data_IF_203569042745
#
_entry.id   IF_203569042745
#
_cell.length_a   1.000
_cell.length_b   1.000
_cell.length_c   1.000
_cell.angle_alpha   90.00
_cell.angle_beta   90.00
_cell.angle_gamma   90.00
#
_symmetry.space_group_name_H-M   'P 1'
#
loop_
_entity.id
_entity.type
_entity.pdbx_description
1 polymer ?
#
# COMPACT_ATOMS: atom_id res chain seq x y z
N UNK A 1 25.35 -16.31 8.81
CA UNK A 1 24.44 -15.66 7.54
C UNK A 1 24.81 -14.35 8.17
N UNK A 2 25.40 -13.78 6.79
CA UNK A 2 25.75 -12.24 7.02
C UNK A 2 24.44 -11.28 6.80
N UNK A 3 24.50 -10.37 7.70
CA UNK A 3 23.22 -9.41 7.65
C UNK A 3 24.37 -8.04 7.91
N UNK A 4 24.09 -7.30 6.86
CA UNK A 4 24.44 -5.27 6.91
C UNK A 4 23.45 -4.49 6.70
N UNK A 5 23.56 -3.38 7.59
CA UNK A 5 22.51 -2.02 7.14
C UNK A 5 23.26 -1.24 7.79
N UNK A 6 23.30 -0.65 6.55
CA UNK A 6 24.09 0.80 6.81
C UNK A 6 22.73 1.93 6.30
N UNK A 7 23.07 3.11 7.07
CA UNK A 7 22.60 4.11 7.37
C UNK A 7 23.31 5.67 6.27
N UNK A 8 22.80 6.12 5.57
CA UNK A 8 23.88 7.65 5.16
C UNK A 8 22.94 8.65 5.69
N UNK A 9 23.87 9.81 5.39
CA UNK A 9 23.48 11.06 6.48
C UNK A 9 21.94 11.82 5.72
N UNK A 10 21.55 11.52 4.05
CA UNK A 10 20.38 12.24 3.58
C UNK A 10 18.86 11.13 4.14
N UNK A 11 19.13 10.20 4.94
CA UNK A 11 18.52 9.13 5.49
C UNK A 11 18.24 7.89 4.78
N UNK A 12 18.34 7.96 3.73
CA UNK A 12 18.70 6.58 3.10
C UNK A 12 19.33 5.52 3.44
N UNK A 13 18.45 3.87 3.42
CA UNK A 13 19.65 3.11 3.50
C UNK A 13 19.35 1.69 2.84
N UNK A 14 20.78 1.09 3.05
CA UNK A 14 20.44 -0.24 2.48
C UNK A 14 20.20 -1.36 3.58
N UNK A 15 19.71 -2.17 2.79
CA UNK A 15 19.80 -3.12 4.09
C UNK A 15 19.95 -4.92 3.02
N UNK A 16 20.93 -5.56 3.93
CA UNK A 16 21.53 -7.17 2.84
C UNK A 16 21.22 -7.90 3.49
N UNK A 17 20.81 -8.68 3.42
CA UNK A 17 19.93 -9.76 4.51
C UNK A 17 19.68 -11.04 3.28
N UNK A 18 20.62 -12.51 3.37
CA UNK A 18 19.85 -13.65 2.92
C UNK A 18 20.38 -13.95 1.55
N UNK A 19 21.17 -12.85 0.83
CA UNK A 19 21.77 -12.85 -0.26
C UNK A 19 20.78 -11.81 -1.18
N UNK A 20 20.05 -11.11 -0.54
CA UNK A 20 19.05 -10.00 -0.92
C UNK A 20 19.58 -8.80 -0.44
N UNK A 21 18.83 -7.38 -1.36
CA UNK A 21 18.98 -6.30 -1.01
C UNK A 21 18.20 -5.63 -1.07
N UNK A 22 17.99 -4.72 0.00
CA UNK A 22 17.23 -3.59 0.22
C UNK A 22 17.34 -2.03 -0.05
N UNK A 23 17.06 -1.32 -0.56
CA UNK A 23 17.35 -0.16 -1.04
C UNK A 23 16.51 1.19 -0.80
N UNK A 24 16.15 1.80 0.41
CA UNK A 24 15.20 2.27 0.51
C UNK A 24 15.47 3.96 1.13
N UNK A 25 14.35 4.57 0.56
CA UNK A 25 14.32 6.31 1.04
C UNK A 25 14.38 6.34 2.44
N UNK A 26 14.76 8.28 3.41
CA UNK A 26 14.50 8.40 4.75
C UNK A 26 13.49 8.30 4.73
N UNK A 27 12.09 7.65 4.52
CA UNK A 27 10.81 7.46 4.48
C UNK A 27 10.50 5.69 5.18
N UNK A 28 11.23 4.78 4.88
CA UNK A 28 11.46 3.73 4.76
C UNK A 28 10.81 3.08 3.42
N UNK A 29 10.55 3.89 2.50
CA UNK A 29 9.92 3.34 0.98
C UNK A 29 11.20 2.64 0.24
N UNK A 30 10.75 1.45 -0.26
CA UNK A 30 11.50 0.61 -1.07
C UNK A 30 11.49 1.59 -2.30
N UNK A 31 12.97 2.15 -2.99
CA UNK A 31 13.30 2.10 -4.47
C UNK A 31 12.81 1.02 -5.27
N UNK A 32 12.71 0.22 -5.25
CA UNK A 32 12.75 -0.96 -5.78
C UNK A 32 12.10 -2.01 -5.07
N UNK A 33 12.02 -2.95 -5.85
CA UNK A 33 11.26 -4.12 -4.98
C UNK A 33 12.60 -4.76 -4.34
N UNK A 34 12.29 -5.45 -2.82
CA UNK A 34 13.12 -6.58 -1.97
C UNK A 34 13.40 -7.60 -3.26
N UNK A 35 14.79 -7.49 -3.57
CA UNK A 35 15.00 -8.97 -4.42
C UNK A 35 16.53 -9.22 -4.55
N UNK A 36 17.06 -10.80 -5.13
CA UNK A 36 18.18 -10.93 -5.22
C UNK A 36 19.49 -9.88 -5.36
N UNK A 37 20.42 -9.75 -4.80
CA UNK A 37 21.48 -8.92 -5.33
C UNK A 37 22.53 -9.02 -6.85
N UNK A 38 22.15 -9.72 -7.60
CA UNK A 38 21.91 -10.43 -8.63
C UNK A 38 21.51 -9.66 -9.33
N UNK A 39 20.25 -9.04 -9.11
CA UNK A 39 19.38 -8.30 -10.19
C UNK A 39 19.79 -6.93 -9.76
N UNK A 40 20.54 -6.32 -8.99
CA UNK A 40 21.24 -5.23 -8.95
C UNK A 40 22.47 -4.81 -9.94
N UNK A 41 22.82 -3.42 -9.91
CA UNK A 41 24.03 -3.31 -11.44
C UNK A 41 24.60 -2.32 -10.43
N UNK A 42 25.72 -2.54 -10.34
CA UNK A 42 26.89 -2.14 -9.61
C UNK A 42 27.43 -0.96 -10.75
N UNK A 43 27.03 0.54 -10.41
CA UNK A 43 27.72 1.75 -11.97
C UNK A 43 28.62 2.25 -11.44
N UNK A 44 29.17 2.09 -10.13
CA UNK A 44 30.16 3.31 -9.71
C UNK A 44 30.58 2.86 -8.05
N UNK A 45 31.56 3.21 -7.72
CA UNK A 45 32.73 3.25 -6.01
C UNK A 45 33.45 4.09 -6.63
N UNK A 46 33.43 4.81 -5.49
CA UNK A 46 34.77 5.46 -4.87
C UNK A 46 34.84 5.50 -3.61
N UNK A 47 36.08 5.43 -2.92
CA UNK A 47 36.69 5.64 -1.71
C UNK A 47 37.85 6.82 -1.63
N UNK A 48 37.63 7.75 -1.03
CA UNK A 48 38.82 8.79 -0.82
C UNK A 48 38.46 8.62 0.76
N UNK A 49 39.71 9.67 1.11
CA UNK A 49 39.87 9.94 2.50
C UNK A 49 38.87 10.41 3.53
N UNK A 50 37.80 11.66 2.69
CA UNK A 50 36.61 12.02 3.43
C UNK A 50 35.41 10.94 3.03
N UNK A 51 35.11 10.46 1.99
CA UNK A 51 33.87 9.80 1.75
C UNK A 51 33.96 8.54 0.76
N UNK A 52 32.76 8.01 1.20
CA UNK A 52 32.53 6.79 0.24
C UNK A 52 31.28 7.06 -0.73
N UNK A 53 31.82 6.64 -1.80
CA UNK A 53 30.60 6.61 -2.63
C UNK A 53 29.89 5.53 -3.77
N UNK A 54 29.17 5.09 -3.77
CA UNK A 54 28.53 4.43 -4.53
C UNK A 54 26.95 4.46 -5.56
N UNK A 55 26.82 3.85 -6.24
CA UNK A 55 25.72 3.98 -7.32
C UNK A 55 25.21 2.76 -7.50
N UNK A 56 24.01 2.54 -7.39
CA UNK A 56 23.53 1.24 -7.56
C UNK A 56 22.32 1.53 -8.16
N UNK A 57 21.86 0.56 -9.59
CA UNK A 57 21.14 0.66 -10.49
C UNK A 57 19.78 -0.38 -9.87
N UNK A 58 18.99 -0.67 -10.93
CA UNK A 58 18.30 -1.90 -10.25
C UNK A 58 16.85 -1.75 -11.83
N UNK A 59 16.57 -2.76 -12.60
CA UNK A 59 15.64 -2.88 -13.65
C UNK A 59 14.36 -2.16 -13.34
N UNK A 60 14.07 -2.03 -11.72
CA UNK A 60 12.90 -1.75 -11.61
C UNK A 60 12.87 -0.04 -11.53
N UNK A 61 14.33 0.55 -10.91
CA UNK A 61 14.34 1.85 -10.74
C UNK A 61 14.04 2.73 -12.06
N UNK A 62 13.94 3.96 -12.48
CA UNK A 62 13.91 5.01 -12.96
C UNK A 62 15.33 5.45 -13.79
N UNK A 63 16.14 5.54 -12.28
CA UNK A 63 17.27 5.95 -12.08
C UNK A 63 18.17 5.37 -11.35
N UNK A 64 19.39 5.46 -11.76
CA UNK A 64 20.29 4.80 -10.42
C UNK A 64 20.08 5.79 -8.97
N UNK A 65 20.71 5.03 -8.11
CA UNK A 65 20.75 5.87 -7.06
C UNK A 65 21.96 5.99 -6.18
N UNK A 66 22.56 7.10 -6.29
CA UNK A 66 23.61 7.28 -5.26
C UNK A 66 23.86 7.40 -3.70
N UNK A 67 24.60 7.09 -3.47
CA UNK A 67 24.90 6.47 -1.69
C UNK A 67 25.91 7.53 -1.65
N UNK A 68 26.07 8.33 -0.55
CA UNK A 68 27.36 8.69 -0.19
C UNK A 68 27.51 8.65 1.25
N UNK A 69 28.49 8.20 1.79
CA UNK A 69 29.17 8.11 3.12
C UNK A 69 30.41 8.87 4.12
N UNK A 70 30.35 9.49 4.86
CA UNK A 70 31.35 10.57 5.32
C UNK A 70 32.51 9.12 5.93
N UNK A 71 33.83 9.07 5.58
CA UNK A 71 34.90 8.34 6.07
C UNK A 71 34.66 8.11 7.71
N UNK A 72 34.51 9.06 8.38
CA UNK A 72 34.72 8.90 9.77
C UNK A 72 32.86 7.87 10.31
N UNK A 73 32.75 7.66 9.50
CA UNK A 73 30.88 6.82 9.87
C UNK A 73 31.27 5.46 10.13
N UNK A 74 30.45 5.07 11.31
CA UNK A 74 30.43 3.56 11.53
C UNK A 74 30.11 2.60 10.34
N UNK A 75 29.86 2.99 10.06
CA UNK A 75 29.47 2.18 8.84
C UNK A 75 30.41 2.00 7.51
N UNK A 76 31.30 2.65 7.10
CA UNK A 76 32.49 2.37 6.24
C UNK A 76 33.16 1.11 6.25
N UNK A 77 33.23 0.40 6.84
CA UNK A 77 33.40 -1.36 6.84
C UNK A 77 32.26 -1.91 6.29
N UNK A 78 30.88 -1.57 7.10
CA UNK A 78 29.97 -2.11 6.29
C UNK A 78 29.75 -2.02 5.03
N UNK A 79 30.32 -1.05 4.22
CA UNK A 79 30.03 -0.45 3.20
C UNK A 79 30.80 -0.90 1.97
N UNK A 80 32.33 -0.92 2.69
CA UNK A 80 33.22 -2.40 1.49
C UNK A 80 32.72 -3.56 1.61
N UNK A 81 32.51 -4.27 2.60
CA UNK A 81 31.92 -5.15 2.71
C UNK A 81 30.93 -5.63 1.41
N UNK A 82 29.71 -5.01 2.00
CA UNK A 82 28.75 -4.45 0.87
C UNK A 82 29.26 -4.80 -0.54
N UNK A 83 30.43 -3.72 -0.79
CA UNK A 83 30.87 -3.46 -2.52
C UNK A 83 31.25 -4.82 -2.68
N UNK A 84 32.50 -5.21 -1.54
CA UNK A 84 32.87 -6.26 -2.08
C UNK A 84 32.08 -7.90 -2.52
N UNK A 85 30.80 -7.93 -1.73
CA UNK A 85 29.94 -9.25 -2.31
C UNK A 85 29.25 -8.02 -3.44
N UNK A 86 29.03 -7.05 -3.63
CA UNK A 86 28.35 -6.32 -5.20
C UNK A 86 29.59 -6.68 -6.09
N UNK A 87 30.53 -6.74 -6.10
CA UNK A 87 31.60 -6.87 -6.75
C UNK A 87 31.43 -8.42 -7.52
N UNK A 88 31.25 -9.39 -6.62
CA UNK A 88 31.09 -10.76 -6.62
C UNK A 88 30.10 -11.47 -7.25
N UNK A 89 28.92 -10.73 -6.71
CA UNK A 89 27.36 -11.36 -6.95
C UNK A 89 26.23 -10.57 -8.11
N UNK A 90 26.88 -9.46 -8.45
CA UNK A 90 25.79 -8.15 -9.06
C UNK A 90 26.27 -8.27 -10.14
N UNK A 91 25.46 -7.55 -11.09
CA UNK A 91 25.91 -7.09 -12.24
C UNK A 91 26.85 -5.94 -12.38
N UNK A 92 27.89 -5.68 -12.87
CA UNK A 92 28.77 -4.70 -12.77
C UNK A 92 29.33 -4.29 -14.25
N UNK A 93 28.70 -2.58 -14.38
CA UNK A 93 28.87 -1.88 -15.72
C UNK A 93 29.04 -0.52 -14.87
N UNK A 94 30.83 -0.66 -14.57
CA UNK A 94 31.21 0.42 -13.78
C UNK A 94 31.49 1.38 -14.67
N UNK A 95 30.78 2.61 -14.70
CA UNK A 95 31.36 3.63 -15.36
C UNK A 95 32.80 4.62 -15.36
N UNK A 96 32.66 5.36 -15.69
CA UNK A 96 34.41 5.92 -15.48
C UNK A 96 34.04 7.13 -14.80
N UNK A 97 32.81 8.41 -14.85
CA UNK A 97 33.02 9.45 -14.06
C UNK A 97 31.56 8.96 -13.28
N UNK A 98 31.38 9.83 -12.30
CA UNK A 98 30.23 9.85 -11.18
C UNK A 98 28.91 10.70 -11.72
N UNK A 99 29.41 11.31 -12.84
CA UNK A 99 27.90 11.80 -13.41
C UNK A 99 27.05 10.82 -14.62
N UNK A 100 28.55 9.69 -15.43
CA UNK A 100 27.77 8.69 -16.00
C UNK A 100 27.22 7.48 -15.46
N UNK A 101 27.35 7.11 -14.07
CA UNK A 101 27.06 6.63 -13.70
C UNK A 101 25.49 6.98 -12.98
N UNK A 102 25.26 7.83 -12.64
CA UNK A 102 24.19 8.81 -12.09
C UNK A 102 23.31 8.89 -13.58
N UNK A 103 23.59 9.21 -14.45
CA UNK A 103 22.68 9.10 -15.95
C UNK A 103 22.70 7.48 -16.56
N UNK A 104 22.94 6.73 -15.89
CA UNK A 104 23.12 5.47 -16.79
C UNK A 104 21.57 5.10 -17.12
N UNK A 105 21.14 4.83 -18.70
CA UNK A 105 19.65 4.07 -18.73
C UNK A 105 19.79 2.84 -18.38
N UNK A 106 18.84 2.80 -17.25
CA UNK A 106 18.70 1.59 -16.94
C UNK A 106 17.34 1.68 -17.76
N UNK A 107 17.27 0.08 -18.89
CA UNK A 107 16.13 -0.64 -18.82
C UNK A 107 15.07 -0.84 -18.23
N UNK A 108 13.92 0.36 -18.46
CA UNK A 108 13.48 0.15 -16.50
C UNK A 108 11.92 -1.03 -17.46
N UNK A 109 12.04 -2.24 -16.66
CA UNK A 109 10.95 -3.24 -16.78
C UNK A 109 9.52 -2.53 -15.21
N UNK A 110 8.61 -2.30 -16.00
CA UNK A 110 7.71 -2.51 -15.06
C UNK A 110 7.21 -3.39 -14.45
N UNK A 111 6.95 -3.34 -13.03
CA UNK A 111 6.64 -4.35 -12.31
C UNK A 111 5.11 -4.37 -12.33
N UNK A 112 5.07 -5.55 -13.20
CA UNK A 112 3.91 -6.47 -13.44
C UNK A 112 3.14 -7.10 -12.22
N UNK A 113 2.64 -6.61 -11.50
CA UNK A 113 1.78 -7.11 -10.09
C UNK A 113 0.68 -8.10 -10.91
N UNK A 114 0.87 -9.26 -11.23
CA UNK A 114 -0.45 -10.08 -11.52
C UNK A 114 -1.21 -9.91 -10.20
N UNK A 115 -2.31 -10.28 -10.43
CA UNK A 115 -3.22 -9.85 -9.31
C UNK A 115 -3.22 -11.55 -9.33
N UNK A 116 -3.14 -12.13 -8.50
CA UNK A 116 -2.80 -13.57 -8.10
C UNK A 116 -4.35 -13.21 -7.73
N UNK A 117 -5.35 -13.98 -8.08
CA UNK A 117 -7.02 -14.37 -7.68
C UNK A 117 -6.68 -14.77 -5.94
N UNK A 118 -6.36 -13.81 -5.30
CA UNK A 118 -6.56 -14.03 -3.76
C UNK A 118 -7.74 -13.42 -2.87
N UNK A 119 -8.36 -12.77 -3.91
CA UNK A 119 -9.81 -12.66 -3.90
C UNK A 119 -10.77 -13.87 -3.31
N UNK A 120 -10.66 -14.75 -3.61
CA UNK A 120 -10.94 -16.15 -3.45
C UNK A 120 -11.16 -17.11 -2.06
N UNK A 121 -9.48 -17.03 -1.70
CA UNK A 121 -9.21 -17.29 -0.59
C UNK A 121 -9.75 -17.75 0.75
N UNK A 122 -10.08 -15.49 1.07
CA UNK A 122 -10.02 -15.23 2.48
C UNK A 122 -11.27 -14.65 2.92
N UNK A 123 -12.46 -15.42 2.29
CA UNK A 123 -14.27 -15.25 2.52
C UNK A 123 -14.74 -16.29 3.35
N UNK A 124 -13.69 -17.86 3.23
CA UNK A 124 -14.31 -18.46 4.12
C UNK A 124 -13.76 -19.07 5.63
N UNK A 125 -12.96 -18.47 5.92
CA UNK A 125 -12.26 -19.06 7.17
C UNK A 125 -12.56 -17.43 8.35
N UNK A 126 -13.14 -16.01 7.90
CA UNK A 126 -13.76 -15.26 8.94
C UNK A 126 -15.47 -15.17 9.01
N UNK A 127 -15.61 -16.55 8.68
CA UNK A 127 -17.19 -16.75 9.27
C UNK A 127 -17.98 -17.88 9.68
N UNK A 128 -16.61 -18.08 10.66
CA UNK A 128 -17.42 -19.57 11.29
C UNK A 128 -17.01 -19.08 13.14
N UNK A 129 -16.97 -17.66 13.45
CA UNK A 129 -17.01 -17.12 14.87
C UNK A 129 -17.62 -15.82 14.85
N UNK A 130 -18.23 -15.67 14.60
CA UNK A 130 -18.99 -14.28 15.40
C UNK A 130 -20.50 -14.23 15.26
N UNK A 131 -20.96 -14.31 16.31
CA UNK A 131 -22.55 -14.26 17.07
C UNK A 131 -23.62 -14.83 16.23
N UNK A 132 -23.81 -15.63 17.46
CA UNK A 132 -25.40 -16.30 17.73
C UNK A 132 -26.80 -15.32 17.30
N UNK A 133 -26.34 -13.88 16.91
CA UNK A 133 -27.34 -12.62 17.10
C UNK A 133 -27.82 -11.93 15.49
N UNK A 134 -27.35 -12.66 14.63
CA UNK A 134 -27.00 -11.74 13.35
C UNK A 134 -28.59 -12.21 12.64
N UNK A 135 -29.57 -10.83 12.60
CA UNK A 135 -30.54 -11.24 11.94
C UNK A 135 -30.99 -11.88 10.44
N UNK A 136 -31.28 -13.39 10.29
CA UNK A 136 -31.81 -13.92 9.00
C UNK A 136 -33.16 -13.96 8.60
N UNK A 137 -33.01 -14.23 7.08
CA UNK A 137 -34.15 -14.11 6.57
C UNK A 137 -34.61 -15.44 7.09
N UNK A 138 -35.93 -15.34 6.99
CA UNK A 138 -37.00 -17.07 7.69
C UNK A 138 -37.43 -17.65 6.67
N UNK A 139 -37.42 -16.86 5.25
CA UNK A 139 -37.72 -17.86 4.37
C UNK A 139 -36.67 -18.45 3.79
N UNK A 140 -34.88 -17.99 3.62
CA UNK A 140 -33.50 -18.36 2.99
C UNK A 140 -32.41 -18.67 3.72
N UNK A 141 -32.97 -18.07 5.25
CA UNK A 141 -31.67 -18.02 5.88
C UNK A 141 -30.07 -17.44 5.46
N UNK A 142 -30.29 -16.38 4.67
CA UNK A 142 -29.81 -15.26 4.36
C UNK A 142 -29.32 -13.82 5.46
N UNK A 143 -28.47 -13.48 5.50
CA UNK A 143 -27.66 -12.51 6.69
C UNK A 143 -27.84 -11.17 5.54
N UNK A 144 -27.89 -11.38 4.17
CA UNK A 144 -28.57 -9.88 3.43
C UNK A 144 -29.98 -9.54 3.40
N UNK A 145 -29.83 -8.87 4.36
CA UNK A 145 -30.71 -7.72 4.76
C UNK A 145 -30.95 -6.73 4.20
N UNK A 146 -31.65 -5.86 3.40
CA UNK A 146 -31.78 -4.50 3.37
C UNK A 146 -33.15 -3.70 4.16
N UNK A 147 -32.88 -3.25 5.28
CA UNK A 147 -33.86 -1.89 6.25
C UNK A 147 -34.10 -1.06 5.55
N UNK A 148 -35.04 -0.96 4.92
CA UNK A 148 -35.64 0.34 3.88
C UNK A 148 -36.53 1.04 4.94
N UNK A 149 -36.14 2.53 5.22
CA UNK A 149 -37.53 3.46 5.77
C UNK A 149 -38.04 4.21 4.82
N UNK A 150 -39.22 3.90 4.70
CA UNK A 150 -39.76 4.64 4.23
C UNK A 150 -39.84 6.13 4.37
N UNK A 151 -38.80 6.99 3.71
CA UNK A 151 -38.62 8.06 3.89
C UNK A 151 -39.73 9.07 3.45
N UNK A 152 -40.06 10.20 4.07
CA UNK A 152 -40.95 10.87 3.84
C UNK A 152 -41.27 11.75 2.28
N UNK A 153 -42.51 11.48 2.14
CA UNK A 153 -42.62 11.52 0.89
C UNK A 153 -42.82 13.33 0.35
N UNK A 154 -41.64 13.88 -0.05
CA UNK A 154 -41.80 15.33 -0.59
C UNK A 154 -43.29 16.17 -0.78
N UNK A 155 -44.57 15.32 -1.42
CA UNK A 155 -45.86 15.69 -1.36
C UNK A 155 -46.60 15.75 -0.22
N UNK A 156 -46.33 15.60 0.94
CA UNK A 156 -46.82 15.61 2.37
C UNK A 156 -46.15 17.08 2.66
N UNK A 157 -45.27 17.65 2.46
CA UNK A 157 -44.60 18.25 3.22
C UNK A 157 -45.35 20.06 1.96
N UNK A 158 -45.39 19.90 0.98
CA UNK A 158 -46.07 20.71 0.29
C UNK A 158 -47.68 21.09 0.56
N UNK A 159 -48.32 20.46 0.79
CA UNK A 159 -49.69 20.69 1.71
C UNK A 159 -49.82 21.39 3.49
N UNK A 160 -48.82 20.60 3.78
CA UNK A 160 -48.55 21.65 5.05
C UNK A 160 -47.81 23.25 5.39
N UNK A 161 -47.61 23.23 3.85
CA UNK A 161 -46.66 24.59 3.90
C UNK A 161 -48.10 25.95 3.34
N UNK A 162 -48.68 25.21 2.38
CA UNK A 162 -49.87 25.78 1.98
C UNK A 162 -51.04 26.23 3.42
N UNK A 163 -51.25 25.19 4.18
CA UNK A 163 -52.28 25.40 5.10
C UNK A 163 -51.79 26.15 6.21
N UNK A 164 -50.25 26.30 7.07
CA UNK A 164 -49.98 26.73 8.26
C UNK A 164 -49.12 28.11 8.02
N UNK A 165 -48.69 28.54 6.85
CA UNK A 165 -47.92 29.36 6.57
C UNK A 165 -46.60 29.11 6.71
N UNK A 166 -45.10 29.80 5.93
CA UNK A 166 -44.01 29.72 6.50
C UNK A 166 -43.16 29.30 7.84
N UNK A 167 -43.86 29.82 8.58
CA UNK A 167 -43.32 29.46 10.04
C UNK A 167 -43.87 28.26 11.01
N UNK A 168 -45.23 27.69 10.55
CA UNK A 168 -45.67 26.45 10.82
C UNK A 168 -44.98 25.33 10.37
N UNK A 169 -44.83 25.25 9.48
CA UNK A 169 -44.64 23.74 8.65
C UNK A 169 -43.52 23.00 8.92
N UNK A 170 -42.47 23.58 9.70
CA UNK A 170 -41.79 22.75 10.71
C UNK A 170 -41.57 22.29 11.36
N UNK A 171 -42.67 22.07 11.81
CA UNK A 171 -42.94 21.57 13.45
C UNK A 171 -43.79 20.39 13.57
N UNK A 172 -44.90 20.18 12.38
CA UNK A 172 -45.48 19.12 12.15
C UNK A 172 -45.13 18.00 11.42
N UNK A 173 -43.93 17.47 11.63
CA UNK A 173 -43.66 16.79 10.53
C UNK A 173 -43.05 15.33 11.57
N UNK A 174 -43.45 15.03 12.47
CA UNK A 174 -42.95 14.16 13.14
C UNK A 174 -43.72 12.75 13.86
N UNK A 175 -45.09 12.68 13.37
CA UNK A 175 -45.77 11.67 13.73
C UNK A 175 -46.23 10.73 12.56
N UNK A 176 -45.51 10.21 12.39
CA UNK A 176 -45.86 8.89 11.79
C UNK A 176 -44.48 7.84 10.79
N UNK A 177 -43.56 8.47 10.77
CA UNK A 177 -42.55 8.17 9.90
C UNK A 177 -41.54 6.61 10.67
N UNK A 178 -42.51 5.90 11.27
CA UNK A 178 -42.00 4.37 11.95
C UNK A 178 -42.21 2.88 11.36
N UNK A 179 -42.25 2.50 10.11
CA UNK A 179 -42.50 1.61 9.82
C UNK A 179 -41.38 1.36 8.38
N UNK A 180 -40.44 0.04 9.10
CA UNK A 180 -39.39 -0.18 8.96
C UNK A 180 -39.33 -1.89 8.25
N UNK A 181 -39.40 -1.43 6.55
CA UNK A 181 -39.89 -2.69 6.28
C UNK A 181 -38.28 -3.59 6.19
N UNK A 182 -37.76 -4.45 6.05
CA UNK A 182 -37.18 -5.61 6.04
C UNK A 182 -37.18 -5.94 4.83
N UNK A 183 -36.52 -6.57 4.15
CA UNK A 183 -36.52 -7.01 2.61
C UNK A 183 -35.04 -8.01 2.60
N UNK A 184 -35.51 -9.27 2.04
CA UNK A 184 -34.28 -10.02 2.15
C UNK A 184 -33.61 -9.69 0.61
N UNK A 185 -32.82 -9.52 0.56
CA UNK A 185 -32.09 -9.29 -0.99
C UNK A 185 -31.76 -10.54 -1.71
N UNK A 186 -31.82 -11.70 -1.28
CA UNK A 186 -31.55 -12.99 -1.61
C UNK A 186 -32.91 -13.45 -2.30
N UNK A 187 -33.83 -13.24 -1.52
CA UNK A 187 -35.32 -14.21 -2.16
C UNK A 187 -36.37 -13.26 -2.41
N UNK A 188 -36.24 -11.74 -1.89
CA UNK A 188 -36.95 -10.76 -1.94
C UNK A 188 -38.14 -10.82 -1.39
N UNK A 189 -38.29 -11.58 -0.44
CA UNK A 189 -39.33 -11.40 1.10
C UNK A 189 -38.87 -10.10 1.64
N UNK A 190 -40.07 -9.56 2.19
CA UNK A 190 -40.66 -7.95 2.83
C UNK A 190 -41.28 -8.75 4.04
N UNK A 191 -40.52 -8.55 5.25
CA UNK A 191 -41.17 -8.70 6.36
C UNK A 191 -41.24 -7.22 7.48
N UNK A 192 -42.16 -7.10 8.27
CA UNK A 192 -42.25 -6.32 9.21
C UNK A 192 -41.59 -6.53 10.46
N UNK A 193 -40.75 -5.82 10.84
CA UNK A 193 -39.91 -6.45 12.10
C UNK A 193 -41.04 -4.64 13.32
#
# INVERSE_FOLDING_TARGET
>A
MEELQIRFDNGDSICYKYGNLELKDKRNFGYCPYGKIEDYILLYWEMTLDKYIIVIGNRHMKAPKKYTLLSNSRYGEDLEHLHKIMTERCKCDIQHTLTDAIKYKISYEPIVIEKSKSESINKQVIASQADNNQARCPRCGSTSLSANKKGFGMGKAVVGTLAFGVIGGALAGSIGAKKIEVTCLKCGKKFKV
#
